data_IF_074501431704
#
_entry.id   IF_074501431704
#
_cell.length_a   1.000
_cell.length_b   1.000
_cell.length_c   1.000
_cell.angle_alpha   90.00
_cell.angle_beta   90.00
_cell.angle_gamma   90.00
#
_symmetry.space_group_name_H-M   'P 1'
#
loop_
_entity.id
_entity.type
_entity.pdbx_description
1 polymer ?
#
# COMPACT_ATOMS: atom_id res chain seq x y z
N UNK A 1 -36.01 2.47 -20.84
CA UNK A 1 -34.92 2.22 -19.96
C UNK A 1 -35.13 2.25 -18.53
N UNK A 2 -35.88 1.19 -17.53
CA UNK A 2 -36.38 0.99 -16.54
C UNK A 2 -35.99 1.79 -15.62
N UNK A 3 -36.66 2.88 -14.72
CA UNK A 3 -36.36 3.39 -13.50
C UNK A 3 -35.59 2.77 -12.33
N UNK A 4 -36.13 0.93 -12.36
CA UNK A 4 -35.63 -0.04 -11.53
C UNK A 4 -34.09 -0.46 -11.95
N UNK A 5 -33.52 -0.46 -13.40
CA UNK A 5 -32.23 -0.71 -13.62
C UNK A 5 -31.30 0.61 -13.08
N UNK A 6 -31.81 1.67 -13.02
CA UNK A 6 -30.71 2.39 -12.38
C UNK A 6 -30.41 2.97 -11.08
N UNK A 7 -31.48 2.62 -10.63
CA UNK A 7 -31.68 2.53 -9.19
C UNK A 7 -30.15 0.63 -8.76
N UNK A 8 -30.49 0.05 -9.42
CA UNK A 8 -30.11 -1.40 -9.47
C UNK A 8 -28.15 -0.78 -10.32
N UNK A 9 -28.00 -0.32 -10.88
CA UNK A 9 -26.53 0.30 -11.05
C UNK A 9 -25.67 0.87 -9.98
N UNK A 10 -26.57 1.75 -9.09
CA UNK A 10 -25.81 2.30 -8.23
C UNK A 10 -25.84 1.73 -7.04
N UNK A 11 -26.04 0.24 -6.79
CA UNK A 11 -25.97 -0.50 -5.24
C UNK A 11 -24.97 -1.78 -5.96
N UNK A 12 -24.10 -1.67 -7.27
CA UNK A 12 -23.13 -2.70 -7.46
C UNK A 12 -21.86 -2.32 -7.34
N UNK A 13 -21.36 -1.04 -7.06
CA UNK A 13 -19.81 -0.71 -6.84
C UNK A 13 -19.49 -1.55 -5.61
N UNK A 14 -19.33 -2.58 -5.74
CA UNK A 14 -18.49 -3.21 -4.84
C UNK A 14 -17.52 -2.19 -4.10
N UNK A 15 -17.78 -1.79 -2.78
CA UNK A 15 -16.81 -1.00 -2.03
C UNK A 15 -15.56 -2.21 -1.61
N UNK A 16 -14.52 -1.48 -2.42
CA UNK A 16 -13.21 -2.56 -2.64
C UNK A 16 -12.63 -2.58 -1.02
N UNK A 17 -12.70 -3.88 -0.81
CA UNK A 17 -12.32 -4.31 0.77
C UNK A 17 -10.92 -4.59 0.57
N UNK A 18 -9.69 -3.53 0.92
CA UNK A 18 -8.57 -3.54 0.73
C UNK A 18 -7.92 -4.22 1.82
N UNK A 19 -8.50 -4.61 3.01
CA UNK A 19 -8.25 -5.31 4.22
C UNK A 19 -9.16 -5.63 4.95
N UNK A 20 -9.05 -6.62 5.92
CA UNK A 20 -10.21 -7.34 6.33
C UNK A 20 -9.22 -7.40 7.75
N UNK A 21 -9.33 -7.04 9.06
CA UNK A 21 -9.02 -7.71 10.30
C UNK A 21 -8.72 -8.91 10.38
N UNK A 22 -8.50 -9.67 11.09
CA UNK A 22 -8.40 -11.23 11.25
C UNK A 22 -8.79 -11.29 12.60
N UNK A 23 -10.03 -11.23 13.17
CA UNK A 23 -10.89 -10.91 14.07
C UNK A 23 -10.82 -12.27 15.41
N UNK A 24 -9.64 -13.46 14.57
CA UNK A 24 -9.84 -14.40 15.43
C UNK A 24 -8.95 -14.22 16.68
N UNK A 25 -9.71 -14.63 18.13
CA UNK A 25 -9.12 -14.50 19.48
C UNK A 25 -8.41 -16.04 19.66
N UNK A 26 -7.40 -16.05 20.06
CA UNK A 26 -6.35 -17.39 19.66
C UNK A 26 -6.63 -17.84 21.30
N UNK A 27 -7.76 -18.34 21.87
CA UNK A 27 -7.71 -18.93 22.72
C UNK A 27 -7.82 -20.19 22.82
N UNK A 28 -7.50 -20.95 23.56
CA UNK A 28 -7.68 -22.63 23.71
C UNK A 28 -9.36 -22.42 23.54
N UNK A 29 -9.67 -23.29 22.56
CA UNK A 29 -11.21 -23.76 23.00
C UNK A 29 -12.18 -23.63 24.01
N UNK A 30 -13.37 -23.10 24.32
CA UNK A 30 -14.08 -23.66 25.86
C UNK A 30 -13.77 -24.77 26.37
N UNK A 31 -14.16 -25.86 24.62
CA UNK A 31 -14.37 -27.36 25.36
C UNK A 31 -12.80 -27.67 25.70
N UNK A 32 -11.42 -27.39 24.78
CA UNK A 32 -10.17 -27.67 25.30
C UNK A 32 -10.02 -26.90 26.51
N UNK A 33 -10.39 -26.25 26.76
CA UNK A 33 -9.89 -26.04 28.64
C UNK A 33 -10.91 -26.78 29.62
N UNK A 34 -12.10 -26.60 29.32
CA UNK A 34 -12.35 -27.76 30.06
C UNK A 34 -12.20 -28.91 30.32
N UNK A 35 -11.80 -29.76 28.93
CA UNK A 35 -10.69 -31.02 28.89
C UNK A 35 -9.42 -30.92 29.43
N UNK A 36 -8.25 -30.10 29.42
CA UNK A 36 -7.39 -30.32 30.42
C UNK A 36 -7.27 -29.79 31.88
N UNK A 37 -8.22 -29.27 31.78
CA UNK A 37 -8.18 -28.37 33.13
C UNK A 37 -9.17 -29.07 34.33
N UNK A 38 -10.53 -29.66 33.77
CA UNK A 38 -11.48 -30.10 34.50
C UNK A 38 -11.35 -31.84 34.67
N UNK A 39 -10.46 -32.48 33.59
CA UNK A 39 -10.62 -33.21 34.24
C UNK A 39 -9.37 -34.07 35.15
N UNK A 40 -8.29 -33.59 35.13
CA UNK A 40 -6.98 -33.77 36.38
C UNK A 40 -7.28 -33.13 37.51
N UNK A 41 -8.26 -32.30 37.52
CA UNK A 41 -8.62 -31.36 38.36
C UNK A 41 -9.80 -32.61 39.31
N UNK A 42 -11.00 -33.00 38.58
CA UNK A 42 -11.95 -34.12 39.15
C UNK A 42 -11.36 -35.58 39.46
N UNK A 43 -9.80 -35.48 38.53
CA UNK A 43 -9.32 -37.32 38.77
C UNK A 43 -8.06 -36.66 40.59
N UNK A 44 -8.15 -35.34 40.69
CA UNK A 44 -7.70 -35.22 42.08
C UNK A 44 -8.53 -35.29 42.99
N UNK A 45 -9.53 -34.54 43.15
CA UNK A 45 -11.15 -34.40 43.75
C UNK A 45 -11.43 -35.96 44.17
N UNK A 46 -10.89 -37.27 43.28
CA UNK A 46 -11.80 -38.17 43.57
C UNK A 46 -10.27 -38.92 44.45
N UNK A 47 -9.20 -38.58 43.92
CA UNK A 47 -8.23 -39.35 44.75
C UNK A 47 -8.07 -38.89 46.13
N UNK A 48 -8.39 -37.48 46.51
CA UNK A 48 -8.60 -37.02 47.67
C UNK A 48 -9.33 -37.60 48.24
N UNK A 49 -10.93 -37.92 48.08
CA UNK A 49 -11.95 -38.25 48.51
C UNK A 49 -11.35 -40.03 48.98
N UNK A 50 -11.19 -40.53 48.32
CA UNK A 50 -10.67 -41.93 48.22
C UNK A 50 -9.24 -41.98 49.92
N UNK A 51 -8.73 -41.05 49.71
CA UNK A 51 -7.48 -40.72 50.50
C UNK A 51 -8.41 -40.38 52.05
N UNK A 52 -9.31 -39.41 52.24
CA UNK A 52 -9.54 -38.80 53.39
C UNK A 52 -10.49 -39.88 54.77
N UNK A 53 -10.83 -41.03 53.55
CA UNK A 53 -11.87 -41.76 54.42
C UNK A 53 -13.02 -41.32 55.07
N UNK A 54 -13.46 -40.16 55.20
CA UNK A 54 -14.84 -39.47 55.92
C UNK A 54 -15.75 -40.46 55.69
N UNK A 55 -16.62 -40.16 56.62
CA UNK A 55 -18.02 -40.96 56.88
C UNK A 55 -18.80 -40.67 55.85
N UNK A 56 -19.65 -41.45 54.86
CA UNK A 56 -20.32 -41.07 53.77
C UNK A 56 -21.65 -40.10 54.07
N UNK A 57 -21.55 -39.34 55.08
CA UNK A 57 -23.33 -38.24 55.60
C UNK A 57 -22.37 -37.10 55.07
N UNK A 58 -20.76 -37.06 55.90
CA UNK A 58 -20.32 -35.50 54.95
C UNK A 58 -19.46 -35.47 53.84
N UNK A 59 -19.29 -37.06 53.48
CA UNK A 59 -18.22 -36.91 52.16
C UNK A 59 -18.96 -36.83 50.69
N UNK A 60 -20.55 -36.89 50.61
CA UNK A 60 -21.11 -36.12 50.05
C UNK A 60 -21.37 -34.91 49.08
N UNK A 61 -21.50 -34.15 50.14
CA UNK A 61 -22.03 -32.21 50.25
C UNK A 61 -20.21 -32.01 50.18
N UNK A 62 -19.26 -32.64 50.44
CA UNK A 62 -17.94 -31.72 50.79
C UNK A 62 -17.92 -32.34 48.92
N UNK A 63 -17.90 -33.17 48.39
CA UNK A 63 -17.42 -33.62 47.07
C UNK A 63 -18.27 -32.87 45.77
N UNK A 64 -19.53 -32.26 46.06
CA UNK A 64 -20.18 -31.35 45.71
C UNK A 64 -19.87 -29.99 45.34
N UNK A 65 -19.70 -29.48 46.76
CA UNK A 65 -18.84 -28.37 46.80
C UNK A 65 -17.44 -28.34 46.53
N UNK A 66 -16.49 -29.45 46.70
CA UNK A 66 -15.16 -29.66 45.48
C UNK A 66 -15.63 -29.71 44.42
N UNK A 67 -16.55 -30.28 43.74
CA UNK A 67 -16.46 -29.94 42.03
C UNK A 67 -16.90 -28.98 41.78
N UNK A 68 -17.71 -27.59 42.34
CA UNK A 68 -18.33 -26.84 41.99
C UNK A 68 -16.89 -25.59 42.02
N UNK A 69 -16.07 -25.74 42.90
CA UNK A 69 -15.10 -25.08 43.42
C UNK A 69 -14.37 -24.88 42.38
N UNK A 70 -13.88 -26.20 42.13
CA UNK A 70 -12.97 -27.05 40.68
C UNK A 70 -13.48 -26.36 39.32
N UNK A 71 -14.92 -26.22 38.89
CA UNK A 71 -15.57 -25.70 37.67
C UNK A 71 -15.12 -24.13 37.77
N UNK A 72 -15.52 -23.42 38.85
CA UNK A 72 -15.19 -21.98 39.06
C UNK A 72 -13.43 -21.91 38.88
N UNK A 73 -12.89 -22.43 39.30
CA UNK A 73 -11.41 -22.46 39.13
C UNK A 73 -10.63 -22.51 37.69
N UNK A 74 -11.51 -23.51 36.78
CA UNK A 74 -11.17 -24.08 35.68
C UNK A 74 -11.88 -22.71 34.77
N UNK A 75 -13.33 -22.41 35.00
CA UNK A 75 -13.61 -21.44 34.20
C UNK A 75 -13.01 -20.24 34.11
N UNK A 76 -12.14 -19.46 35.01
CA UNK A 76 -11.75 -18.31 35.13
C UNK A 76 -10.15 -18.95 34.45
N UNK A 77 -9.76 -19.65 34.56
CA UNK A 77 -8.37 -19.41 33.20
C UNK A 77 -8.46 -19.36 31.55
N UNK A 78 -8.21 -18.17 31.35
CA UNK A 78 -8.02 -17.85 29.80
C UNK A 78 -6.55 -17.72 29.79
N UNK A 79 -6.07 -17.56 27.98
CA UNK A 79 -4.98 -17.63 27.34
C UNK A 79 -4.79 -16.94 26.76
N UNK A 80 -4.33 -15.78 26.65
CA UNK A 80 -3.93 -14.43 25.81
C UNK A 80 -2.62 -15.05 24.64
N UNK A 81 -3.04 -14.76 23.49
CA UNK A 81 -1.93 -15.04 22.57
C UNK A 81 -0.70 -13.18 22.82
N UNK A 82 0.17 -13.90 22.29
CA UNK A 82 1.34 -12.84 22.51
C UNK A 82 1.13 -11.16 21.69
N UNK A 83 0.51 -11.38 20.87
CA UNK A 83 -0.19 -10.46 20.25
C UNK A 83 -1.55 -10.06 20.71
N UNK A 84 -2.13 -10.56 21.79
CA UNK A 84 -3.35 -10.01 22.53
C UNK A 84 -2.85 -9.21 23.96
N UNK A 85 -3.66 -8.16 24.11
CA UNK A 85 -3.59 -7.40 25.42
C UNK A 85 -5.00 -7.47 26.18
N UNK A 86 -5.10 -8.33 27.19
CA UNK A 86 -6.49 -8.57 27.90
C UNK A 86 -6.36 -7.16 29.08
N UNK A 87 -7.89 -6.43 28.36
CA UNK A 87 -8.08 -4.83 29.28
C UNK A 87 -8.95 -5.75 30.28
N UNK A 88 -8.83 -5.75 31.69
CA UNK A 88 -9.69 -6.40 32.56
C UNK A 88 -10.46 -5.01 33.57
N UNK A 89 -11.84 -5.59 33.45
CA UNK A 89 -12.86 -4.74 33.91
C UNK A 89 -13.65 -5.16 35.38
N UNK A 90 -13.38 -4.79 36.35
CA UNK A 90 -14.17 -5.90 37.52
C UNK A 90 -15.35 -4.65 37.96
N UNK A 91 -16.64 -5.42 37.99
CA UNK A 91 -17.76 -4.83 38.15
C UNK A 91 -18.01 -3.16 37.34
N UNK A 92 -17.27 -3.01 35.90
CA UNK A 92 -17.53 -1.66 35.55
C UNK A 92 -16.33 -0.56 35.71
N UNK A 93 -15.61 -1.05 36.70
CA UNK A 93 -13.97 -0.40 37.02
C UNK A 93 -12.95 -1.09 36.11
N UNK A 94 -12.05 -0.30 35.76
CA UNK A 94 -11.00 -0.88 34.98
C UNK A 94 -10.05 -1.20 36.42
N UNK A 95 -9.84 -2.30 36.28
CA UNK A 95 -8.61 -3.00 36.68
C UNK A 95 -6.70 -3.22 36.19
N UNK A 96 -6.89 -3.04 35.17
CA UNK A 96 -5.44 -3.31 34.74
C UNK A 96 -5.27 -4.16 33.35
N UNK A 97 -4.14 -3.45 33.23
CA UNK A 97 -3.99 -4.53 31.85
C UNK A 97 -3.00 -5.68 31.96
N UNK A 98 -3.40 -7.10 31.58
CA UNK A 98 -2.87 -8.29 31.55
C UNK A 98 -2.27 -8.50 30.26
N UNK A 99 -0.98 -8.44 30.18
CA UNK A 99 -0.08 -9.46 29.40
C UNK A 99 -0.27 -10.73 28.45
N UNK A 100 0.32 -11.40 28.00
CA UNK A 100 0.04 -12.17 27.11
C UNK A 100 0.56 -13.67 28.01
N UNK A 101 0.00 -14.54 27.53
CA UNK A 101 0.20 -16.17 28.17
C UNK A 101 -1.27 -16.30 28.98
N UNK A 102 -1.11 -17.28 29.96
CA UNK A 102 -1.89 -17.70 31.05
C UNK A 102 -2.32 -16.76 31.96
N UNK A 103 -3.65 -16.17 32.05
CA UNK A 103 -4.21 -15.14 33.18
C UNK A 103 -5.66 -15.82 33.35
N UNK A 104 -5.41 -15.72 34.97
CA UNK A 104 -6.56 -16.23 35.75
C UNK A 104 -7.66 -14.47 36.06
N UNK A 105 -9.27 -15.44 35.48
CA UNK A 105 -10.05 -14.28 35.64
C UNK A 105 -11.07 -14.52 36.57
N UNK A 106 -11.51 -13.86 37.33
CA UNK A 106 -12.36 -14.18 38.14
C UNK A 106 -13.85 -14.12 37.38
N UNK A 107 -14.31 -15.23 37.38
CA UNK A 107 -15.30 -15.72 36.45
C UNK A 107 -16.33 -14.70 37.12
N UNK A 108 -17.92 -14.30 36.63
CA UNK A 108 -18.46 -13.58 37.29
C UNK A 108 -18.18 -11.79 37.97
N UNK A 109 -17.32 -11.20 37.92
CA UNK A 109 -17.00 -10.38 38.81
C UNK A 109 -15.75 -9.52 37.58
N UNK A 110 -15.14 -10.56 36.65
CA UNK A 110 -14.43 -9.31 36.00
C UNK A 110 -14.80 -9.80 34.57
N UNK A 111 -14.47 -9.24 33.85
CA UNK A 111 -15.12 -9.18 32.27
C UNK A 111 -13.68 -8.68 31.75
N UNK A 112 -13.20 -9.34 30.37
CA UNK A 112 -11.89 -8.93 30.00
C UNK A 112 -12.41 -8.87 28.35
N UNK A 113 -11.52 -7.85 27.64
CA UNK A 113 -11.83 -7.59 26.57
C UNK A 113 -9.76 -7.47 26.08
N UNK A 114 -10.22 -8.54 24.83
CA UNK A 114 -8.61 -8.15 24.46
C UNK A 114 -8.58 -7.98 22.89
N UNK A 115 -7.20 -7.23 22.64
CA UNK A 115 -7.26 -6.18 21.84
C UNK A 115 -6.06 -6.91 21.20
N UNK A 116 -5.73 -6.69 19.93
CA UNK A 116 -4.71 -7.27 19.15
C UNK A 116 -4.09 -5.88 18.79
N UNK A 117 -2.46 -5.90 19.60
CA UNK A 117 -1.66 -5.17 19.26
C UNK A 117 -1.17 -5.05 18.07
N UNK A 118 -0.58 -5.80 16.92
CA UNK A 118 -0.57 -5.67 15.97
C UNK A 118 -0.93 -4.57 14.77
N UNK A 119 -0.17 -4.45 13.64
CA UNK A 119 -0.67 -3.58 12.88
C UNK A 119 -1.93 -4.01 12.07
N UNK A 120 -3.32 -3.27 12.32
CA UNK A 120 -4.03 -3.36 11.54
C UNK A 120 -4.37 -2.43 10.26
N UNK A 121 -4.76 -3.24 9.19
CA UNK A 121 -5.24 -2.00 7.88
C UNK A 121 -6.63 -2.10 7.78
N UNK A 122 -7.26 -0.61 8.11
CA UNK A 122 -8.60 -0.48 7.59
C UNK A 122 -8.36 0.11 6.29
N UNK A 123 -9.82 0.12 5.31
CA UNK A 123 -10.17 0.81 4.02
C UNK A 123 -10.82 2.06 4.58
N UNK A 124 -10.12 3.52 4.06
CA UNK A 124 -11.00 4.51 3.83
C UNK A 124 -11.85 4.19 3.14
N UNK A 125 -13.23 4.12 2.69
CA UNK A 125 -14.34 3.83 1.81
C UNK A 125 -14.23 5.09 1.11
N UNK A 126 -14.33 4.76 -0.33
CA UNK A 126 -14.53 5.51 -1.50
C UNK A 126 -15.24 6.64 -1.33
N UNK A 127 -14.64 8.14 -1.52
CA UNK A 127 -15.35 9.12 -1.35
C UNK A 127 -15.03 10.48 -3.10
N UNK A 128 -16.72 10.63 -3.15
CA UNK A 128 -16.70 11.73 -4.18
C UNK A 128 -15.84 13.22 -3.70
N UNK A 129 -15.34 13.90 -4.09
CA UNK A 129 -14.62 14.92 -3.71
C UNK A 129 -14.29 16.01 -4.93
N UNK A 130 -14.14 16.99 -4.62
CA UNK A 130 -13.99 18.23 -5.80
C UNK A 130 -12.85 18.59 -5.35
N UNK A 131 -11.98 19.11 -6.11
CA UNK A 131 -10.53 19.89 -5.49
C UNK A 131 -10.18 20.70 -5.96
N UNK A 132 -9.11 21.71 -5.63
CA UNK A 132 -9.14 23.66 -5.47
C UNK A 132 -9.80 23.91 -7.02
N UNK A 133 -9.62 23.11 -8.18
CA UNK A 133 -9.36 23.34 -9.60
C UNK A 133 -10.66 23.08 -9.89
N UNK A 134 -11.93 22.78 -9.10
CA UNK A 134 -13.24 22.06 -9.63
C UNK A 134 -13.54 21.09 -10.25
N UNK A 135 -12.03 19.90 -9.75
CA UNK A 135 -12.21 18.71 -10.86
C UNK A 135 -12.84 17.66 -9.85
N UNK A 136 -14.24 17.47 -10.18
CA UNK A 136 -14.53 15.95 -9.56
C UNK A 136 -13.61 14.53 -9.92
N UNK A 137 -13.26 14.42 -8.65
CA UNK A 137 -12.69 13.21 -8.32
C UNK A 137 -13.02 12.21 -7.34
N UNK A 138 -12.67 10.59 -7.55
CA UNK A 138 -13.10 9.96 -6.17
C UNK A 138 -12.07 9.33 -5.71
N UNK A 139 -12.14 9.27 -5.06
CA UNK A 139 -10.50 8.91 -3.85
C UNK A 139 -11.10 7.92 -2.73
N UNK A 140 -9.92 7.01 -2.81
CA UNK A 140 -10.01 6.03 -1.82
C UNK A 140 -8.50 5.58 -1.47
N UNK A 141 -8.46 5.35 -0.12
CA UNK A 141 -7.33 4.91 0.53
C UNK A 141 -6.95 3.89 2.06
N UNK A 142 -6.18 3.15 2.49
CA UNK A 142 -5.97 2.61 3.53
C UNK A 142 -5.20 3.49 4.70
N UNK A 143 -5.98 2.54 5.90
CA UNK A 143 -4.75 3.07 7.21
C UNK A 143 -4.03 2.14 7.71
N UNK A 144 -2.87 2.44 7.98
CA UNK A 144 -2.11 1.41 9.27
C UNK A 144 -1.97 1.52 10.17
N UNK A 145 -2.47 1.05 11.37
CA UNK A 145 -2.26 1.85 12.62
C UNK A 145 -2.32 -0.06 13.80
N UNK A 146 -1.69 1.05 14.82
CA UNK A 146 -1.59 -0.14 16.30
C UNK A 146 -1.66 0.40 17.21
N UNK A 147 -2.54 -0.62 17.87
CA UNK A 147 -2.63 0.25 19.69
C UNK A 147 -1.97 0.12 20.56
N UNK A 148 -1.09 1.38 20.49
CA UNK A 148 -0.54 1.27 21.68
C UNK A 148 -0.69 1.08 23.44
N UNK A 149 -1.81 1.82 23.34
CA UNK A 149 -2.60 1.56 24.87
C UNK A 149 -3.77 0.95 24.77
N UNK A 150 -3.95 0.08 25.05
CA UNK A 150 -5.36 -0.61 25.52
C UNK A 150 -5.88 -0.47 26.00
N UNK A 151 -5.70 0.48 27.51
CA UNK A 151 -6.66 0.65 28.18
C UNK A 151 -7.46 2.22 27.92
N UNK A 152 -6.75 2.86 27.27
CA UNK A 152 -7.14 4.00 25.91
C UNK A 152 -8.24 3.81 24.80
N UNK A 153 -7.63 2.46 24.58
CA UNK A 153 -8.45 2.29 23.53
C UNK A 153 -9.96 1.76 23.89
N UNK A 154 -9.99 0.77 25.05
CA UNK A 154 -11.23 0.90 25.54
C UNK A 154 -11.90 0.92 26.05
N UNK A 155 -11.31 2.14 26.98
CA UNK A 155 -11.97 2.97 27.85
C UNK A 155 -12.56 4.39 26.83
N UNK A 156 -11.98 4.87 25.99
CA UNK A 156 -12.13 6.54 25.82
C UNK A 156 -12.72 6.53 24.53
N UNK A 157 -12.98 4.95 23.59
CA UNK A 157 -13.63 5.11 22.54
C UNK A 157 -14.58 3.61 22.39
N UNK A 158 -15.69 3.45 22.25
CA UNK A 158 -16.57 2.74 21.87
C UNK A 158 -16.08 1.32 20.80
N UNK A 159 -16.43 2.57 19.58
CA UNK A 159 -15.23 1.34 18.21
C UNK A 159 -14.66 2.25 17.81
N UNK A 160 -13.01 2.25 17.69
CA UNK A 160 -11.89 2.79 17.41
C UNK A 160 -11.95 2.63 15.89
N UNK A 161 -12.42 1.26 15.07
CA UNK A 161 -12.00 1.13 14.10
C UNK A 161 -13.19 2.08 13.24
N UNK A 162 -14.31 2.27 13.76
CA UNK A 162 -15.31 2.88 12.76
C UNK A 162 -14.63 4.20 13.31
N UNK A 163 -14.34 4.97 14.07
CA UNK A 163 -14.26 6.36 14.52
C UNK A 163 -12.85 6.76 13.24
N UNK A 164 -11.98 5.94 14.11
CA UNK A 164 -10.63 6.31 12.83
C UNK A 164 -11.35 6.01 11.48
N UNK A 165 -12.01 5.08 11.06
CA UNK A 165 -12.31 5.76 9.71
C UNK A 165 -13.44 6.73 9.18
N UNK A 166 -13.87 7.06 10.17
CA UNK A 166 -15.13 8.34 9.96
C UNK A 166 -13.84 9.48 9.33
N UNK A 167 -13.03 9.58 11.15
CA UNK A 167 -12.05 10.57 11.31
C UNK A 167 -11.09 10.84 9.72
N UNK A 168 -10.51 9.71 9.40
CA UNK A 168 -9.62 9.38 8.41
C UNK A 168 -10.83 9.95 6.91
N UNK A 169 -12.28 9.75 6.61
CA UNK A 169 -12.47 9.60 5.26
C UNK A 169 -12.87 11.72 5.67
N UNK A 170 -13.18 12.39 6.74
CA UNK A 170 -12.91 13.58 6.97
C UNK A 170 -11.89 14.50 6.77
N UNK A 171 -10.47 13.88 7.23
CA UNK A 171 -9.52 14.05 6.80
C UNK A 171 -8.80 14.30 5.33
N UNK A 172 -9.43 13.22 4.99
CA UNK A 172 -9.33 12.51 3.19
C UNK A 172 -10.00 14.15 2.95
N UNK A 173 -11.02 14.48 3.04
CA UNK A 173 -12.10 15.03 1.94
C UNK A 173 -11.36 16.93 2.50
N UNK A 174 -11.23 16.99 4.03
CA UNK A 174 -10.74 18.12 3.67
C UNK A 174 -9.14 18.82 3.07
N UNK A 175 -8.02 17.67 2.74
CA UNK A 175 -7.25 17.55 2.73
C UNK A 175 -7.54 18.40 0.93
N UNK A 176 -8.04 17.11 0.45
CA UNK A 176 -8.05 16.87 -0.96
C UNK A 176 -8.67 18.21 -1.61
N UNK A 177 -9.45 18.53 -0.89
CA UNK A 177 -10.29 19.91 -1.18
C UNK A 177 -9.41 20.96 -1.46
N UNK A 178 -8.65 21.09 -0.62
CA UNK A 178 -7.57 22.41 -0.75
C UNK A 178 -6.01 21.84 -2.15
N UNK A 179 -6.41 21.15 -2.38
CA UNK A 179 -5.60 20.95 -3.39
C UNK A 179 -5.55 20.41 -4.99
N UNK A 180 -5.29 20.59 -5.75
CA UNK A 180 -5.64 20.52 -7.28
C UNK A 180 -5.07 19.44 -7.51
N UNK A 181 -5.96 18.95 -8.62
CA UNK A 181 -5.90 17.61 -8.97
C UNK A 181 -4.37 17.00 -9.86
N UNK A 182 -3.62 17.99 -10.32
CA UNK A 182 -2.08 17.67 -10.49
C UNK A 182 -1.46 17.42 -9.18
N UNK A 183 -1.39 17.82 -8.17
CA UNK A 183 -0.91 17.94 -7.27
C UNK A 183 -1.19 16.53 -6.25
N UNK A 184 -2.24 16.16 -6.65
CA UNK A 184 -2.95 14.88 -6.04
C UNK A 184 -2.54 13.80 -6.58
N UNK A 185 -1.74 13.38 -7.76
CA UNK A 185 -1.52 13.05 -8.77
C UNK A 185 -0.27 13.07 -8.58
N UNK A 186 0.73 14.35 -8.54
CA UNK A 186 2.23 13.83 -8.54
C UNK A 186 2.93 14.24 -6.89
N UNK A 187 1.96 14.51 -6.06
CA UNK A 187 3.23 14.91 -4.33
C UNK A 187 1.97 13.71 -3.70
N UNK A 188 1.88 12.40 -4.12
CA UNK A 188 1.15 11.76 -3.28
C UNK A 188 2.11 12.02 -2.01
N UNK A 189 3.52 11.44 -1.52
CA UNK A 189 3.98 11.16 -0.71
C UNK A 189 3.53 12.28 0.75
N UNK A 190 3.87 13.39 0.21
CA UNK A 190 3.73 14.74 0.97
C UNK A 190 1.61 14.79 1.63
N UNK A 191 1.07 14.03 0.77
CA UNK A 191 -0.29 14.67 1.07
C UNK A 191 -0.95 13.19 1.97
N UNK A 192 -0.10 12.12 1.79
CA UNK A 192 0.05 10.95 2.68
C UNK A 192 0.06 11.36 3.88
N UNK A 193 1.79 11.94 4.21
CA UNK A 193 2.43 12.69 5.42
C UNK A 193 1.36 13.65 6.11
N UNK A 194 0.96 14.86 5.39
CA UNK A 194 -0.47 15.52 5.57
C UNK A 194 -1.58 15.23 6.37
N UNK A 195 -2.03 14.48 5.76
CA UNK A 195 -3.17 13.36 6.11
C UNK A 195 -3.09 12.85 7.21
N UNK A 196 -1.62 11.93 7.21
CA UNK A 196 -1.14 11.43 8.69
C UNK A 196 -1.09 11.75 9.47
N UNK A 197 -0.72 12.73 9.89
CA UNK A 197 -0.60 14.15 11.08
C UNK A 197 -2.17 14.64 11.45
N UNK A 198 -2.97 14.63 10.43
CA UNK A 198 -3.81 15.47 10.76
C UNK A 198 -5.00 14.25 11.91
N UNK A 199 -4.69 12.87 11.12
CA UNK A 199 -5.10 11.99 11.77
C UNK A 199 -4.62 11.13 12.95
N UNK A 200 -3.53 11.57 13.39
CA UNK A 200 -2.49 10.85 14.00
C UNK A 200 -2.75 11.93 15.58
N UNK A 201 -2.69 12.95 15.40
CA UNK A 201 -2.80 13.76 16.74
C UNK A 201 -4.24 14.20 17.39
N UNK A 202 -5.66 13.36 16.53
CA UNK A 202 -6.67 12.78 17.43
C UNK A 202 -6.62 11.32 17.60
N UNK A 203 -6.25 10.60 16.87
CA UNK A 203 -6.18 8.95 17.59
C UNK A 203 -4.97 9.16 18.50
N UNK A 204 -4.33 9.68 18.97
CA UNK A 204 -3.32 9.40 19.73
C UNK A 204 -3.93 10.12 21.22
N UNK A 205 -5.19 10.16 21.61
CA UNK A 205 -5.90 10.83 22.46
C UNK A 205 -6.61 9.59 22.79
N UNK A 206 -7.12 8.66 21.95
CA UNK A 206 -7.50 7.24 21.65
C UNK A 206 -5.75 5.88 22.33
N UNK A 207 -4.98 6.64 22.42
CA UNK A 207 -4.29 5.68 22.81
C UNK A 207 -3.87 4.65 21.47
N UNK A 208 -4.05 5.27 20.48
CA UNK A 208 -3.84 4.39 19.19
C UNK A 208 -2.44 5.21 18.47
N UNK A 209 -1.91 4.67 17.85
CA UNK A 209 -0.08 4.89 16.93
C UNK A 209 -0.86 4.87 15.34
N UNK A 210 -0.85 5.57 14.81
CA UNK A 210 -0.87 5.61 13.36
C UNK A 210 1.04 4.95 12.94
N UNK A 211 1.01 4.37 12.16
CA UNK A 211 2.08 3.74 11.38
C UNK A 211 2.02 4.72 9.45
N UNK A 212 0.92 4.29 9.02
CA UNK A 212 0.97 5.52 7.64
C UNK A 212 -0.56 5.35 7.26
N UNK A 213 -0.72 6.24 6.36
CA UNK A 213 -2.00 6.74 5.64
C UNK A 213 -1.42 6.06 3.83
N UNK A 214 -2.22 5.40 3.18
CA UNK A 214 -1.68 4.74 2.26
C UNK A 214 -3.12 5.00 1.43
N UNK A 215 -2.55 6.27 0.39
CA UNK A 215 -3.94 6.76 -1.05
C UNK A 215 -3.93 5.74 -1.98
N UNK A 216 -4.96 5.05 -2.60
CA UNK A 216 -4.76 3.93 -3.28
C UNK A 216 -4.90 4.18 -4.67
N UNK A 217 -6.61 4.24 -5.10
CA UNK A 217 -7.23 5.07 -6.20
C UNK A 217 -7.70 6.53 -6.29
N UNK A 218 -7.52 7.07 -7.77
CA UNK A 218 -7.60 8.29 -8.15
C UNK A 218 -8.03 8.27 -9.51
N UNK A 219 -9.97 8.54 -8.97
CA UNK A 219 -10.19 8.13 -10.45
C UNK A 219 -10.99 9.42 -10.43
N UNK A 220 -11.19 9.49 -11.71
CA UNK A 220 -12.15 10.44 -12.43
C UNK A 220 -13.15 10.30 -13.71
N UNK A 221 -14.03 11.32 -13.98
CA UNK A 221 -14.96 10.79 -14.80
C UNK A 221 -14.40 10.33 -15.90
N UNK A 222 -14.62 9.34 -16.98
CA UNK A 222 -14.24 9.04 -18.11
C UNK A 222 -14.03 10.16 -19.03
N UNK A 223 -14.86 10.93 -18.88
CA UNK A 223 -15.01 11.89 -20.28
C UNK A 223 -14.06 12.91 -19.90
N UNK A 224 -13.54 13.18 -18.50
CA UNK A 224 -12.37 14.26 -18.08
C UNK A 224 -10.94 13.62 -18.40
N UNK A 225 -10.76 12.55 -18.04
CA UNK A 225 -9.72 10.94 -18.71
C UNK A 225 -9.73 11.35 -19.94
N UNK A 226 -10.13 11.15 -20.75
CA UNK A 226 -9.73 11.03 -22.18
C UNK A 226 -9.57 12.18 -22.13
N UNK A 227 -9.76 13.37 -22.15
CA UNK A 227 -9.53 14.54 -22.90
C UNK A 227 -8.12 15.19 -22.21
N UNK A 228 -7.61 14.78 -20.76
CA UNK A 228 -7.20 14.97 -19.81
C UNK A 228 -5.65 14.13 -20.46
N UNK A 229 -6.04 13.42 -21.13
CA UNK A 229 -5.10 12.71 -21.70
C UNK A 229 -4.82 11.96 -23.45
N UNK A 230 -5.86 13.21 -24.20
CA UNK A 230 -5.47 13.58 -25.57
C UNK A 230 -4.56 14.78 -25.44
N UNK A 231 -4.95 15.90 -24.77
CA UNK A 231 -4.09 17.18 -24.14
C UNK A 231 -2.59 16.64 -23.64
N UNK A 232 -2.26 15.81 -23.10
CA UNK A 232 -0.91 15.06 -22.64
C UNK A 232 -0.29 14.85 -23.57
N UNK A 233 -0.71 13.83 -24.12
CA UNK A 233 -0.32 13.06 -25.77
C UNK A 233 -0.26 14.37 -26.31
N UNK A 234 -0.78 15.39 -26.61
CA UNK A 234 -0.46 16.15 -27.78
C UNK A 234 0.46 17.34 -27.21
N UNK A 235 0.71 17.61 -26.25
CA UNK A 235 1.79 18.14 -25.37
C UNK A 235 3.07 17.08 -25.13
N UNK A 236 2.82 16.05 -24.99
CA UNK A 236 4.40 15.50 -25.15
C UNK A 236 4.80 15.39 -26.89
N UNK A 237 3.73 15.27 -27.61
CA UNK A 237 4.01 15.32 -29.04
C UNK A 237 4.71 16.44 -29.10
N UNK A 238 4.11 17.59 -29.25
CA UNK A 238 4.79 18.64 -29.33
C UNK A 238 5.89 19.03 -28.81
N UNK A 239 6.17 18.80 -27.34
CA UNK A 239 7.99 18.62 -26.54
C UNK A 239 8.54 18.07 -27.35
N UNK A 240 8.38 16.52 -27.90
CA UNK A 240 9.17 15.38 -28.36
C UNK A 240 9.51 15.90 -29.87
N UNK A 241 9.03 16.94 -30.49
CA UNK A 241 9.01 17.57 -31.81
C UNK A 241 10.31 19.10 -31.91
N UNK A 242 9.81 19.37 -30.44
CA UNK A 242 10.83 20.23 -30.28
C UNK A 242 11.89 19.88 -29.69
N UNK A 243 12.44 19.26 -29.01
CA UNK A 243 13.49 18.39 -28.43
C UNK A 243 14.15 17.62 -29.95
N UNK A 244 13.26 17.22 -30.79
CA UNK A 244 13.95 16.66 -31.88
C UNK A 244 14.87 17.81 -32.54
N UNK A 245 13.84 18.66 -33.16
CA UNK A 245 13.91 19.95 -34.00
C UNK A 245 15.41 20.42 -33.78
N UNK A 246 15.80 20.64 -31.86
CA UNK A 246 16.88 21.26 -31.52
C UNK A 246 18.29 19.90 -31.36
N UNK A 247 17.85 18.97 -31.31
CA UNK A 247 18.98 17.87 -31.64
C UNK A 247 19.29 17.54 -32.87
N UNK A 248 18.26 18.13 -34.08
CA UNK A 248 18.66 18.42 -35.62
C UNK A 248 19.17 19.39 -35.72
N UNK A 249 19.28 20.60 -35.10
CA UNK A 249 20.10 21.72 -35.12
C UNK A 249 21.31 21.82 -34.96
N UNK A 250 21.31 20.72 -33.66
CA UNK A 250 22.77 20.48 -32.76
C UNK A 250 23.62 19.87 -33.80
N UNK A 251 22.75 18.73 -34.03
CA UNK A 251 23.13 17.69 -34.87
C UNK A 251 24.05 18.46 -36.18
N UNK A 252 23.64 19.20 -36.77
CA UNK A 252 23.79 20.10 -38.38
C UNK A 252 24.90 20.60 -37.63
N UNK A 253 25.02 21.47 -36.97
CA UNK A 253 25.95 22.40 -36.33
C UNK A 253 27.52 21.60 -36.20
N UNK A 254 27.10 20.96 -35.24
CA UNK A 254 28.74 19.66 -34.76
C UNK A 254 28.99 19.19 -36.32
N UNK A 255 28.22 18.55 -36.91
CA UNK A 255 28.83 17.99 -38.83
C UNK A 255 29.20 19.50 -39.20
N UNK A 256 28.82 20.64 -39.28
CA UNK A 256 29.18 21.28 -40.20
C UNK A 256 30.85 21.76 -39.85
N UNK A 257 30.96 21.91 -38.33
CA UNK A 257 32.20 22.13 -37.75
C UNK A 257 33.01 20.99 -38.03
N UNK A 258 32.73 20.08 -37.81
CA UNK A 258 33.43 18.77 -37.94
C UNK A 258 33.89 18.85 -40.12
N UNK A 259 32.90 18.88 -40.75
CA UNK A 259 33.59 19.31 -42.05
C UNK A 259 34.79 20.50 -42.06
N UNK A 260 34.41 21.15 -41.44
CA UNK A 260 35.37 22.43 -41.15
C UNK A 260 36.86 22.11 -40.90
N UNK A 261 37.14 21.17 -39.82
CA UNK A 261 38.06 20.88 -39.06
C UNK A 261 38.79 20.09 -39.99
N UNK A 262 37.92 18.65 -40.97
CA UNK A 262 38.27 18.25 -42.16
C UNK A 262 38.67 18.73 -42.78
N UNK A 263 38.22 19.94 -44.03
CA UNK A 263 39.16 20.22 -44.61
C UNK A 263 40.08 21.04 -44.53
N UNK A 264 40.35 21.65 -43.06
CA UNK A 264 41.53 22.44 -42.75
C UNK A 264 42.81 21.46 -42.36
N UNK A 265 42.08 20.00 -42.13
CA UNK A 265 43.14 18.68 -42.22
C UNK A 265 44.08 18.08 -43.29
N UNK A 266 45.34 17.84 -43.77
CA UNK A 266 45.18 17.75 -45.31
C UNK A 266 45.33 16.19 -44.80
N UNK A 267 44.19 15.39 -45.91
CA UNK A 267 44.01 13.87 -45.71
C UNK A 267 43.02 13.41 -44.50
N UNK A 268 42.11 14.20 -44.46
CA UNK A 268 41.04 13.98 -43.35
C UNK A 268 40.00 13.05 -44.15
N UNK A 269 39.62 13.93 -44.90
CA UNK A 269 38.74 13.33 -45.50
C UNK A 269 38.89 11.96 -46.50
N UNK A 270 40.29 11.96 -46.83
CA UNK A 270 40.48 10.46 -47.36
C UNK A 270 40.50 9.06 -46.60
N UNK A 271 40.97 10.02 -44.92
CA UNK A 271 40.73 8.79 -43.67
C UNK A 271 39.46 8.44 -44.00
N UNK A 272 38.64 9.66 -43.82
CA UNK A 272 36.80 9.33 -43.55
C UNK A 272 36.73 8.49 -44.64
N UNK A 273 36.95 8.53 -45.67
CA UNK A 273 36.36 7.72 -46.88
C UNK A 273 36.69 6.27 -46.36
N UNK A 274 38.08 6.00 -46.19
CA UNK A 274 38.48 4.96 -45.98
C UNK A 274 38.33 4.40 -44.62
N UNK A 275 37.58 4.86 -43.99
CA UNK A 275 36.32 4.49 -42.37
C UNK A 275 35.45 4.17 -43.19
N UNK A 276 34.72 4.66 -44.18
CA UNK A 276 33.42 4.82 -44.52
C UNK A 276 33.53 3.36 -45.64
N UNK A 277 34.44 2.89 -46.27
CA UNK A 277 34.58 1.66 -47.15
C UNK A 277 35.20 0.53 -45.62
N UNK A 278 35.55 0.80 -44.82
CA UNK A 278 36.08 -0.08 -44.30
C UNK A 278 34.55 -0.77 -43.28
N UNK A 279 33.92 0.36 -43.03
CA UNK A 279 32.51 0.41 -42.43
C UNK A 279 31.26 -0.67 -43.17
N UNK A 280 31.74 -0.22 -44.59
CA UNK A 280 30.13 -1.73 -44.72
C UNK A 280 30.33 -2.99 -44.99
N UNK A 281 31.53 -3.06 -44.31
CA UNK A 281 31.69 -5.11 -43.77
C UNK A 281 31.83 -5.60 -45.56
N UNK A 282 32.49 -6.79 -44.85
CA UNK A 282 32.69 -7.70 -46.06
C UNK A 282 31.70 -8.34 -46.27
N UNK A 283 30.40 -7.78 -46.75
CA UNK A 283 28.79 -8.21 -47.34
C UNK A 283 28.75 -8.08 -49.13
N UNK A 284 28.55 -9.77 -49.74
CA UNK A 284 28.75 -9.98 -50.75
C UNK A 284 28.09 -9.09 -51.76
N UNK A 285 26.99 -7.48 -51.31
CA UNK A 285 26.45 -7.15 -52.60
C UNK A 285 26.39 -6.25 -52.46
N UNK A 286 27.84 -5.20 -52.28
CA UNK A 286 28.70 -3.56 -52.41
C UNK A 286 29.56 -3.89 -52.87
N UNK A 287 30.07 -3.49 -54.79
CA UNK A 287 30.82 -3.75 -55.64
C UNK A 287 31.13 -2.47 -55.30
N UNK A 288 32.10 -1.98 -54.43
CA UNK A 288 32.36 -0.27 -54.47
C UNK A 288 33.62 -0.21 -56.09
N UNK A 289 33.04 0.69 -56.85
CA UNK A 289 34.20 0.87 -57.30
C UNK A 289 34.76 1.98 -57.16
N UNK A 290 35.56 2.61 -56.69
CA UNK A 290 36.76 3.90 -56.45
C UNK A 290 37.38 3.73 -58.13
N UNK A 291 36.93 5.42 -58.99
CA UNK A 291 37.27 6.20 -59.66
C UNK A 291 38.15 7.19 -59.14
N UNK A 292 39.60 7.04 -59.26
CA UNK A 292 40.48 8.19 -59.02
C UNK A 292 40.03 9.28 -59.72
N UNK A 293 40.11 10.55 -58.72
CA UNK A 293 39.84 11.96 -59.62
C UNK A 293 40.76 12.58 -60.42
N UNK A 294 41.91 11.82 -60.54
CA UNK A 294 43.21 11.98 -61.75
C UNK A 294 42.64 11.54 -62.60
N UNK A 295 41.85 10.22 -62.70
CA UNK A 295 41.67 9.93 -64.12
C UNK A 295 40.44 11.12 -64.82
N UNK A 296 40.08 11.41 -64.25
CA UNK A 296 38.88 12.33 -65.07
C UNK A 296 39.49 13.58 -65.08
N UNK A 297 40.24 13.80 -64.28
CA UNK A 297 41.01 15.53 -65.09
C UNK A 297 41.81 14.99 -66.35
N UNK A 298 43.02 13.99 -66.07
CA UNK A 298 43.42 12.98 -67.41
C UNK A 298 42.40 12.93 -68.74
N UNK A 299 41.25 12.43 -68.63
CA UNK A 299 40.52 12.24 -69.08
C UNK A 299 39.36 13.70 -70.26
N UNK A 300 39.22 14.40 -68.97
CA UNK A 300 39.31 15.59 -69.40
C UNK A 300 40.32 16.53 -70.37
N UNK A 301 41.30 16.25 -69.78
CA UNK A 301 42.82 17.09 -70.86
C UNK A 301 42.94 16.14 -72.02
N UNK A 302 42.41 14.82 -72.35
CA UNK A 302 42.45 13.71 -73.40
C UNK A 302 41.51 14.59 -74.51
N UNK A 303 39.77 14.70 -73.86
CA UNK A 303 39.17 15.02 -74.46
C UNK A 303 39.12 16.93 -75.37
N UNK A 304 39.68 17.34 -74.09
CA UNK A 304 40.00 18.93 -74.62
C UNK A 304 41.40 18.83 -75.97
N UNK A 305 42.12 17.61 -75.80
CA UNK A 305 43.26 17.45 -77.06
C UNK A 305 42.80 16.67 -77.68
N UNK A 306 41.58 16.29 -78.34
CA UNK A 306 40.73 15.33 -79.31
C UNK A 306 39.99 16.50 -80.21
N UNK A 307 39.32 17.64 -79.11
CA UNK A 307 38.51 19.00 -79.65
C UNK A 307 38.95 19.73 -80.24
N UNK A 308 40.41 19.96 -80.05
CA UNK A 308 40.69 20.87 -81.08
C UNK A 308 41.70 20.43 -82.20
N UNK A 309 41.65 19.45 -82.91
CA UNK A 309 42.17 19.36 -83.86
C UNK A 309 40.85 18.37 -84.80
#
# INVERSE_FOLDING_TARGET
MDTTDILNMASSRQTKKYAEPVTGHVSLGSSLRFILFLIPSVILAIILFLILRLPPEISVPVMILGVILIIIVVSGVRVAAEWERGVVLRLGKFQGLKGPGMMYILPFLEYVRFIDVRVLAINIPSQKVITRDNVPAQIDGALFFRVEDAEKAVIRIQDFQFAISQFAQASLRDVVGGLTLDELLTEREQIQEQIGKVVEERIKEWGIHLDSVRLLDVEMPEDLKRMMSRQASAEREKRANITKAEGDKLAAANLAEAARIMLESPGAIQLRTLQTVDGLGPTPSNTVILFPAELGDALRGFVDHIVKK
#
